data_IF_041401101785
#
_entry.id   IF_041401101785
#
_cell.length_a   1.000
_cell.length_b   1.000
_cell.length_c   1.000
_cell.angle_alpha   90.00
_cell.angle_beta   90.00
_cell.angle_gamma   90.00
#
_symmetry.space_group_name_H-M   'P 1'
#
loop_
_entity.id
_entity.type
_entity.pdbx_description
1 polymer ?
#
# COMPACT_ATOMS: atom_id res chain seq x y z
N UNK A 1 9.81 -13.63 -9.03
CA UNK A 1 9.92 -12.62 -7.58
C UNK A 1 9.24 -11.69 -7.72
N UNK A 2 8.92 -11.25 -6.35
CA UNK A 2 7.91 -9.84 -5.63
C UNK A 2 8.77 -8.74 -6.07
N UNK A 3 8.25 -7.39 -6.39
CA UNK A 3 8.92 -6.13 -6.08
C UNK A 3 8.18 -5.15 -6.13
N UNK A 4 8.39 -3.26 -5.37
CA UNK A 4 7.16 -2.73 -5.34
C UNK A 4 8.03 -1.82 -6.59
N UNK A 5 6.63 -1.42 -7.34
CA UNK A 5 7.24 0.11 -8.34
C UNK A 5 6.17 0.90 -7.18
N UNK A 6 6.73 2.29 -7.61
CA UNK A 6 5.80 3.53 -7.42
C UNK A 6 5.02 4.01 -8.87
N UNK A 7 3.96 4.81 -8.62
CA UNK A 7 3.13 5.25 -9.50
C UNK A 7 3.29 5.40 -10.41
N UNK A 8 3.17 5.21 -12.17
CA UNK A 8 4.98 5.89 -12.85
C UNK A 8 3.51 6.29 -14.60
N UNK A 9 4.31 7.03 -15.18
CA UNK A 9 3.53 6.74 -16.80
C UNK A 9 3.74 5.38 -17.32
N UNK A 10 5.03 4.71 -17.31
CA UNK A 10 5.60 4.02 -18.16
C UNK A 10 4.78 2.40 -18.04
N UNK A 11 4.21 2.34 -16.99
CA UNK A 11 3.07 1.22 -16.64
C UNK A 11 1.66 1.56 -16.58
N UNK A 12 1.73 2.62 -17.07
CA UNK A 12 -0.02 3.52 -17.10
C UNK A 12 -1.33 2.18 -17.21
N UNK A 13 -1.11 1.86 -18.54
CA UNK A 13 -2.10 0.56 -18.59
C UNK A 13 -2.42 -0.34 -17.70
N UNK A 14 -1.20 -1.15 -17.30
CA UNK A 14 -0.75 -1.97 -15.96
C UNK A 14 -1.74 -1.54 -14.73
N UNK A 15 -1.63 -0.29 -14.44
CA UNK A 15 -1.82 -0.02 -12.83
C UNK A 15 -3.26 0.60 -13.04
N UNK A 16 -3.61 1.03 -14.27
CA UNK A 16 -5.30 1.20 -14.74
C UNK A 16 -6.24 0.26 -14.57
N UNK A 17 -5.70 -1.08 -15.26
CA UNK A 17 -6.25 -2.34 -15.42
C UNK A 17 -6.21 -2.95 -13.87
N UNK A 18 -5.48 -2.49 -13.18
CA UNK A 18 -5.43 -2.68 -11.86
C UNK A 18 -6.95 -2.31 -10.82
N UNK A 19 -6.40 -0.91 -10.81
CA UNK A 19 -7.20 0.11 -9.60
C UNK A 19 -8.56 0.10 -10.06
N UNK A 20 -8.83 0.05 -11.46
CA UNK A 20 -10.19 -0.07 -12.16
C UNK A 20 -11.19 -1.49 -11.54
N UNK A 21 -10.31 -1.93 -11.60
CA UNK A 21 -10.81 -3.78 -11.72
C UNK A 21 -11.37 -3.58 -9.94
N UNK A 22 -10.33 -3.28 -9.27
CA UNK A 22 -10.53 -3.60 -7.84
C UNK A 22 -11.45 -3.11 -6.94
N UNK A 23 -12.55 -3.81 -5.99
CA UNK A 23 -13.42 -3.11 -5.34
C UNK A 23 -13.08 -1.95 -4.83
N UNK A 24 -14.39 -0.83 -4.79
CA UNK A 24 -14.39 0.51 -3.83
C UNK A 24 -14.17 -0.13 -2.28
N UNK A 25 -14.28 -0.89 -2.00
CA UNK A 25 -13.75 -1.20 -0.04
C UNK A 25 -13.89 -2.49 -0.39
N UNK A 26 -12.52 -2.89 0.60
CA UNK A 26 -12.10 -4.41 0.62
C UNK A 26 -11.36 -4.56 2.39
N UNK A 27 -12.07 -4.91 3.20
CA UNK A 27 -11.22 -5.16 4.44
C UNK A 27 -11.09 -4.28 5.19
N UNK A 28 -11.52 -2.67 4.59
CA UNK A 28 -11.24 -1.10 5.00
C UNK A 28 -10.12 -1.06 4.04
N UNK A 29 -9.46 -1.47 3.48
CA UNK A 29 -8.86 -0.27 1.85
C UNK A 29 -9.91 -0.03 1.41
N UNK A 30 -9.64 1.23 1.04
CA UNK A 30 -10.37 2.34 0.04
C UNK A 30 -9.62 2.39 -1.27
N UNK A 31 -10.27 1.81 -2.42
CA UNK A 31 -10.02 2.29 -3.57
C UNK A 31 -10.62 3.45 -4.48
N UNK A 32 -10.30 4.79 -4.09
CA UNK A 32 -10.89 5.85 -4.75
C UNK A 32 -10.97 5.47 -6.14
N UNK A 33 -10.56 4.65 -7.47
CA UNK A 33 -10.15 4.61 -8.62
C UNK A 33 -10.96 3.53 -9.15
N UNK A 34 -11.71 2.55 -8.20
CA UNK A 34 -12.78 1.33 -8.95
C UNK A 34 -13.84 2.12 -9.92
N UNK A 35 -13.20 1.31 -11.11
CA UNK A 35 -14.29 1.76 -12.35
C UNK A 35 -13.73 3.55 -13.15
N UNK A 36 -12.73 3.79 -12.99
CA UNK A 36 -12.09 4.96 -13.57
C UNK A 36 -12.02 4.33 -14.48
N UNK A 37 -12.26 5.54 -15.74
CA UNK A 37 -11.82 5.27 -17.21
C UNK A 37 -10.21 5.63 -17.39
N UNK A 38 -9.89 5.15 -18.83
CA UNK A 38 -8.38 4.97 -18.58
C UNK A 38 -8.13 6.47 -19.33
N UNK A 39 -8.96 7.52 -19.80
CA UNK A 39 -8.88 8.64 -19.70
C UNK A 39 -8.91 9.51 -18.69
N UNK A 40 -9.63 8.93 -17.94
CA UNK A 40 -9.21 10.13 -16.45
C UNK A 40 -8.44 9.31 -15.27
N UNK A 41 -7.77 8.31 -15.38
CA UNK A 41 -7.65 7.45 -15.02
C UNK A 41 -5.33 8.20 -15.34
N UNK A 42 -5.14 8.30 -16.49
CA UNK A 42 -4.23 8.81 -17.12
C UNK A 42 -4.39 10.95 -17.24
N UNK A 43 -5.06 10.98 -17.32
CA UNK A 43 -5.44 12.57 -17.10
C UNK A 43 -5.44 13.21 -15.55
N UNK A 44 -5.76 12.71 -14.64
CA UNK A 44 -6.22 13.04 -13.16
C UNK A 44 -5.61 12.05 -12.14
N UNK A 45 -5.91 10.83 -12.28
CA UNK A 45 -5.57 9.78 -11.08
C UNK A 45 -4.05 9.82 -10.83
N UNK A 46 -3.54 9.23 -12.28
CA UNK A 46 -1.98 8.72 -11.82
C UNK A 46 -1.15 10.15 -11.45
N UNK A 47 -1.46 11.50 -12.27
CA UNK A 47 -0.63 12.61 -11.82
C UNK A 47 -0.90 13.12 -10.52
N UNK A 48 -1.94 12.59 -9.69
CA UNK A 48 -2.41 13.13 -8.50
C UNK A 48 -1.34 12.14 -7.73
N UNK A 49 -1.56 10.72 -7.60
CA UNK A 49 -0.82 9.46 -7.15
C UNK A 49 0.72 9.84 -7.34
N UNK A 50 1.43 10.65 -8.20
CA UNK A 50 2.73 10.80 -8.49
C UNK A 50 2.61 12.50 -7.69
N UNK A 51 1.80 13.17 -7.58
CA UNK A 51 2.32 14.68 -6.75
C UNK A 51 2.13 14.64 -5.27
N UNK A 52 1.34 13.38 -5.06
CA UNK A 52 1.28 13.36 -3.23
C UNK A 52 2.33 12.69 -2.91
N UNK A 53 2.70 11.62 -4.06
CA UNK A 53 4.36 11.62 -3.48
C UNK A 53 5.36 12.08 -3.25
N UNK A 54 5.50 13.41 -4.02
CA UNK A 54 6.19 14.58 -3.24
C UNK A 54 5.59 15.74 -3.08
N UNK A 55 4.54 15.30 -2.06
CA UNK A 55 3.89 16.47 -0.96
C UNK A 55 3.22 17.38 -1.96
N UNK A 56 2.80 17.02 -3.61
CA UNK A 56 2.25 17.96 -3.55
C UNK A 56 0.65 18.18 -3.93
N UNK A 57 -0.15 19.34 -3.93
CA UNK A 57 -1.33 19.48 -4.39
C UNK A 57 -2.44 18.51 -3.16
N UNK A 58 -1.95 18.34 -2.12
CA UNK A 58 -2.10 17.79 -1.18
C UNK A 58 -3.56 18.52 -0.64
N UNK A 59 -4.14 17.88 -0.16
CA UNK A 59 -5.88 18.20 0.57
C UNK A 59 -5.34 18.75 1.70
N UNK A 60 -6.30 19.60 2.25
CA UNK A 60 -6.09 19.78 3.72
C UNK A 60 -5.88 18.53 4.75
N UNK A 61 -4.59 18.62 5.78
CA UNK A 61 -4.55 17.07 6.47
C UNK A 61 -4.44 15.89 5.95
N UNK A 62 -3.77 15.76 4.64
CA UNK A 62 -3.04 14.78 4.24
C UNK A 62 -1.78 15.41 4.54
N UNK A 63 -1.36 14.03 4.25
CA UNK A 63 0.30 14.14 4.57
C UNK A 63 0.83 13.55 2.43
N UNK A 64 2.44 13.53 2.88
CA UNK A 64 2.69 12.85 1.30
C UNK A 64 2.20 11.38 1.67
N UNK A 65 2.16 11.05 0.26
CA UNK A 65 2.02 9.58 0.34
C UNK A 65 2.23 8.70 -1.05
N UNK A 66 2.61 7.57 -1.31
CA UNK A 66 3.62 7.03 -2.14
C UNK A 66 2.53 5.97 -2.12
N UNK A 67 2.46 5.85 -3.32
CA UNK A 67 1.37 4.81 -4.23
C UNK A 67 2.13 2.97 -4.65
N UNK A 68 2.66 2.32 -4.42
CA UNK A 68 3.23 1.37 -4.53
C UNK A 68 2.50 0.40 -4.96
N UNK A 69 2.43 -0.74 -6.31
CA UNK A 69 2.25 -1.67 -6.86
C UNK A 69 3.34 -2.71 -6.90
N UNK A 70 2.63 -4.00 -6.54
CA UNK A 70 3.44 -5.03 -5.80
C UNK A 70 3.29 -5.94 -7.14
N UNK A 71 4.63 -6.47 -7.72
CA UNK A 71 4.70 -6.34 -8.95
C UNK A 71 5.18 -8.21 -9.07
N UNK A 72 4.91 -9.24 -9.68
CA UNK A 72 5.44 -10.49 -9.74
C UNK A 72 5.70 -10.86 -11.06
N UNK A 73 7.05 -11.32 -11.38
CA UNK A 73 7.12 -11.79 -12.73
C UNK A 73 7.15 -13.19 -12.74
N UNK A 74 6.31 -13.36 -12.19
CA UNK A 74 5.68 -14.95 -12.31
C UNK A 74 6.78 -16.20 -12.90
N UNK A 75 8.42 -15.46 -12.15
CA UNK A 75 9.20 -16.65 -12.71
C UNK A 75 10.31 -16.41 -13.84
N UNK A 76 9.82 -15.03 -14.46
CA UNK A 76 10.32 -14.79 -16.02
C UNK A 76 10.99 -13.92 -15.62
N UNK A 77 11.78 -13.39 -15.18
CA UNK A 77 12.44 -11.69 -15.39
C UNK A 77 12.90 -11.07 -16.22
N UNK A 78 13.27 -11.70 -17.04
CA UNK A 78 13.65 -11.22 -19.10
C UNK A 78 12.13 -10.40 -19.49
N UNK A 79 11.48 -10.81 -19.23
CA UNK A 79 9.93 -10.81 -20.21
C UNK A 79 9.13 -9.51 -19.42
N UNK A 80 9.35 -8.61 -19.26
CA UNK A 80 8.58 -7.75 -18.20
C UNK A 80 7.03 -7.13 -19.01
N UNK A 81 6.95 -7.88 -20.30
CA UNK A 81 5.57 -8.14 -20.85
C UNK A 81 4.84 -8.79 -20.26
N UNK A 82 4.84 -9.96 -19.53
CA UNK A 82 4.41 -11.22 -18.44
C UNK A 82 4.53 -10.53 -17.24
N UNK A 83 4.95 -9.45 -16.58
CA UNK A 83 4.83 -8.83 -15.32
C UNK A 83 3.48 -8.51 -14.85
N UNK A 84 3.18 -8.72 -13.74
CA UNK A 84 1.73 -8.31 -13.24
C UNK A 84 2.10 -8.04 -12.22
N UNK A 85 0.45 -6.94 -11.71
CA UNK A 85 0.25 -6.36 -10.72
C UNK A 85 -0.39 -7.06 -9.93
N UNK A 86 0.19 -7.28 -8.45
CA UNK A 86 -0.78 -8.61 -7.39
C UNK A 86 -1.17 -7.74 -6.29
N UNK A 87 -1.14 -6.61 -6.30
CA UNK A 87 -1.27 -5.76 -5.30
C UNK A 87 -0.96 -4.40 -5.04
N UNK A 88 -1.40 -3.32 -4.43
CA UNK A 88 -1.45 -2.20 -3.84
C UNK A 88 -0.37 -2.22 -2.36
N UNK A 89 0.26 -0.77 -2.02
CA UNK A 89 0.82 -0.84 -0.78
C UNK A 89 0.94 0.82 -1.10
N UNK A 90 0.17 1.36 0.11
CA UNK A 90 0.49 2.53 0.59
C UNK A 90 1.03 3.49 1.17
N UNK A 91 2.50 3.92 1.37
CA UNK A 91 3.26 4.37 2.32
C UNK A 91 3.27 5.85 2.45
N UNK A 92 2.48 6.68 3.69
CA UNK A 92 2.33 7.73 4.03
C UNK A 92 3.72 8.30 4.86
N UNK A 93 4.43 9.20 4.10
CA UNK A 93 5.71 9.72 4.65
C UNK A 93 5.91 9.96 6.25
N UNK A 94 5.05 10.83 6.91
CA UNK A 94 5.00 10.80 8.41
C UNK A 94 3.49 10.53 8.70
N UNK A 95 2.97 10.40 10.42
CA UNK A 95 1.90 10.67 10.65
C UNK A 95 1.39 12.29 11.05
N UNK A 96 -0.02 12.50 11.05
CA UNK A 96 -0.33 13.32 11.74
C UNK A 96 -1.03 13.29 12.84
N UNK A 97 -1.81 13.55 13.96
CA UNK A 97 -2.48 13.19 14.99
C UNK A 97 -3.72 12.26 14.58
N UNK A 98 -4.29 12.68 13.23
CA UNK A 98 -5.86 11.16 12.85
C UNK A 98 -4.77 10.39 12.19
N UNK A 99 -3.90 9.78 11.11
CA UNK A 99 -3.47 8.66 11.04
C UNK A 99 -2.71 8.14 11.99
N UNK A 100 -2.16 8.81 13.39
CA UNK A 100 -1.41 8.09 14.42
C UNK A 100 -2.43 7.18 15.35
N UNK A 101 -3.42 8.18 15.73
CA UNK A 101 -4.46 7.28 15.84
C UNK A 101 -5.79 6.10 15.41
N UNK A 102 -5.61 6.59 13.88
CA UNK A 102 -6.24 5.66 13.16
C UNK A 102 -5.50 5.22 12.25
N UNK A 103 -5.20 5.00 10.77
CA UNK A 103 -5.06 4.05 9.98
C UNK A 103 -3.26 3.96 9.79
N UNK A 104 -2.59 4.66 10.75
CA UNK A 104 -1.33 5.17 10.61
C UNK A 104 -0.80 5.36 8.59
N UNK A 105 1.07 5.16 8.91
CA UNK A 105 1.53 4.39 7.77
C UNK A 105 1.12 4.47 6.56
N UNK A 106 0.65 3.08 6.96
CA UNK A 106 0.30 1.53 5.76
C UNK A 106 -1.15 1.36 5.16
N UNK A 107 -1.03 1.40 3.85
CA UNK A 107 -2.41 0.72 3.08
C UNK A 107 -1.79 -0.53 2.26
N UNK A 108 -2.66 -1.13 2.37
CA UNK A 108 -2.44 -2.67 1.64
C UNK A 108 -2.99 -3.39 1.68
N UNK A 109 -3.28 -3.62 -0.33
CA UNK A 109 -4.09 -4.55 -0.48
C UNK A 109 -3.63 -5.41 -1.43
N UNK A 110 -3.95 -7.06 -1.56
CA UNK A 110 -3.73 -7.67 -2.52
C UNK A 110 -5.03 -9.05 -3.33
N UNK A 111 -4.66 -8.47 -4.19
CA UNK A 111 -5.92 -8.69 -5.41
C UNK A 111 -5.69 -10.27 -5.32
N UNK A 112 -7.80 -10.84 -4.95
CA UNK A 112 -8.21 -12.04 -4.25
C UNK A 112 -7.62 -13.40 -5.13
N UNK A 113 -7.18 -13.62 -6.01
CA UNK A 113 -6.35 -15.19 -6.27
C UNK A 113 -5.14 -15.08 -6.21
N UNK A 114 -4.63 -13.87 -5.67
CA UNK A 114 -3.02 -14.03 -4.80
C UNK A 114 -3.29 -14.33 -3.75
N UNK A 115 -4.01 -14.20 -3.19
CA UNK A 115 -3.94 -14.18 -1.39
C UNK A 115 -3.41 -15.87 -0.76
N UNK A 116 -3.15 -16.06 0.17
CA UNK A 116 -2.57 -17.04 0.55
C UNK A 116 -1.22 -17.31 0.20
N UNK A 117 -0.78 -17.11 -0.81
CA UNK A 117 0.56 -17.39 -1.60
C UNK A 117 1.87 -16.72 -0.45
N UNK A 118 1.46 -15.71 0.21
CA UNK A 118 2.24 -15.28 1.19
C UNK A 118 2.82 -14.07 0.32
N UNK A 119 2.19 -13.55 -0.60
CA UNK A 119 2.40 -11.78 -1.22
C UNK A 119 2.29 -10.58 -0.61
N UNK A 120 1.39 -10.59 0.79
CA UNK A 120 0.94 -9.44 1.07
C UNK A 120 2.18 -9.39 2.38
N UNK A 121 3.03 -10.68 3.05
CA UNK A 121 3.96 -10.61 3.87
C UNK A 121 5.76 -10.06 3.03
N UNK A 122 5.33 -10.89 1.56
CA UNK A 122 6.55 -10.30 1.29
C UNK A 122 6.66 -8.79 0.84
N UNK A 123 5.16 -8.60 0.41
CA UNK A 123 5.27 -6.88 -0.04
C UNK A 123 5.02 -5.94 1.01
N UNK A 124 5.04 -6.45 2.12
CA UNK A 124 5.04 -5.52 3.24
C UNK A 124 6.07 -5.22 4.05
N UNK A 125 7.63 -6.55 3.50
CA UNK A 125 9.02 -6.71 4.11
C UNK A 125 9.62 -6.07 3.42
N UNK A 126 9.08 -5.46 1.32
CA UNK A 126 9.59 -4.55 0.62
C UNK A 126 9.60 -3.55 1.04
N UNK A 127 8.02 -3.15 1.52
CA UNK A 127 7.41 -1.79 2.19
C UNK A 127 8.63 -1.25 3.45
N UNK A 128 8.67 -2.12 4.12
CA UNK A 128 9.49 -1.58 5.24
C UNK A 128 10.76 -0.73 4.70
N UNK A 129 11.52 -1.59 3.62
CA UNK A 129 12.86 -1.11 3.18
C UNK A 129 12.45 0.08 2.79
N UNK A 130 11.41 0.37 2.06
CA UNK A 130 11.10 2.12 1.14
C UNK A 130 10.94 3.35 2.65
N UNK A 131 9.89 2.49 3.52
CA UNK A 131 9.65 3.26 4.50
C UNK A 131 10.99 3.78 5.51
N UNK A 132 12.65 3.08 5.80
CA UNK A 132 13.39 3.27 6.50
C UNK A 132 13.97 4.21 5.43
N UNK A 133 13.75 4.75 4.45
CA UNK A 133 14.56 5.62 3.78
C UNK A 133 13.62 7.04 3.77
N UNK A 134 12.03 6.82 4.06
CA UNK A 134 11.30 7.74 3.83
C UNK A 134 10.66 8.73 5.38
N UNK A 135 10.56 7.74 6.33
CA UNK A 135 9.72 7.42 7.11
C UNK A 135 10.35 8.16 8.35
N UNK A 136 10.22 9.69 8.94
CA UNK A 136 11.46 9.79 9.89
C UNK A 136 10.71 9.13 10.98
N UNK A 137 9.78 8.63 11.47
CA UNK A 137 9.12 7.87 12.75
C UNK A 137 10.29 7.06 12.90
N UNK A 138 10.40 6.74 14.29
CA UNK A 138 11.43 5.25 14.17
C UNK A 138 10.66 3.78 14.37
N UNK A 139 9.29 4.03 13.78
CA UNK A 139 8.40 2.66 14.01
C UNK A 139 7.28 3.43 13.01
N UNK A 140 6.84 2.89 11.76
CA UNK A 140 5.72 1.78 11.16
C UNK A 140 4.68 1.98 12.01
N UNK A 141 3.64 2.65 12.05
CA UNK A 141 2.59 2.43 12.61
C UNK A 141 1.33 1.89 11.66
N UNK A 142 0.53 0.84 11.87
CA UNK A 142 -0.55 0.02 10.81
C UNK A 142 -1.54 -0.57 11.51
N UNK A 143 -2.33 -0.49 11.01
CA UNK A 143 -4.07 -0.39 12.09
C UNK A 143 -4.62 -2.01 11.06
N UNK A 144 -5.37 -2.65 11.53
CA UNK A 144 -5.96 -3.58 10.54
C UNK A 144 -7.63 -3.61 11.82
N UNK A 145 -8.65 -3.86 11.07
CA UNK A 145 -9.85 -4.25 11.35
C UNK A 145 -9.94 -5.29 12.44
N UNK A 146 -10.51 -5.52 13.51
CA UNK A 146 -11.08 -6.59 14.25
C UNK A 146 -11.59 -7.75 14.22
N UNK A 147 -11.99 -8.27 13.00
CA UNK A 147 -12.00 -9.18 12.04
C UNK A 147 -11.39 -9.69 10.62
N UNK A 148 -10.60 -8.67 10.46
CA UNK A 148 -9.34 -8.88 9.32
C UNK A 148 -7.63 -9.92 9.88
N UNK A 149 -8.14 -11.26 10.48
CA UNK A 149 -6.96 -11.61 11.31
C UNK A 149 -5.64 -12.02 10.48
N UNK A 150 -5.78 -11.84 8.83
CA UNK A 150 -5.26 -11.99 7.61
C UNK A 150 -4.10 -10.99 7.75
N UNK A 151 -4.85 -10.11 7.65
CA UNK A 151 -3.54 -8.46 7.83
C UNK A 151 -2.86 -8.91 9.08
N UNK A 152 -3.23 -8.94 10.14
CA UNK A 152 -2.60 -8.65 11.78
C UNK A 152 -1.35 -9.92 11.22
N UNK A 153 -2.03 -11.26 11.03
CA UNK A 153 -0.70 -12.15 10.97
C UNK A 153 0.45 -11.68 10.11
N UNK A 154 0.15 -10.90 8.87
CA UNK A 154 1.04 -10.33 7.81
C UNK A 154 1.99 -9.35 8.77
N UNK A 155 1.16 -8.37 9.73
CA UNK A 155 2.19 -7.73 10.67
C UNK A 155 3.22 -8.04 11.18
N UNK A 156 2.48 -9.19 12.16
CA UNK A 156 3.12 -9.79 13.10
C UNK A 156 4.35 -10.59 12.70
N UNK A 157 4.24 -11.06 11.33
CA UNK A 157 5.09 -12.21 10.42
C UNK A 157 6.19 -11.17 10.12
N UNK A 158 6.09 -9.89 10.34
CA UNK A 158 7.49 -8.50 9.76
C UNK A 158 7.60 -7.61 10.67
N UNK A 159 7.63 -8.30 12.20
CA UNK A 159 8.65 -7.93 13.48
C UNK A 159 7.58 -7.30 13.95
N UNK A 160 6.51 -7.38 13.57
CA UNK A 160 4.94 -6.06 14.58
C UNK A 160 5.24 -6.66 15.55
N UNK A 161 4.54 -5.85 16.32
CA UNK A 161 3.78 -5.94 18.07
C UNK A 161 2.58 -5.37 18.40
N UNK A 162 2.02 -5.87 18.42
CA UNK A 162 0.47 -5.52 19.07
C UNK A 162 0.76 -3.94 20.17
N UNK A 163 0.46 -2.90 19.71
CA UNK A 163 0.56 -1.95 20.60
C UNK A 163 -0.78 -1.69 22.04
N UNK A 164 -1.58 -1.58 21.04
CA UNK A 164 -3.20 -1.91 21.90
C UNK A 164 -3.96 -2.58 20.32
N UNK A 165 -5.10 -3.04 21.30
CA UNK A 165 -6.63 -3.10 20.28
C UNK A 165 -7.75 -2.17 20.66
N UNK A 166 -8.59 -2.30 20.14
CA UNK A 166 -10.03 -1.33 20.87
C UNK A 166 -10.83 -2.12 19.72
N UNK A 167 -12.38 -1.33 19.48
CA UNK A 167 -13.41 -2.18 19.10
C UNK A 167 -13.09 -2.48 17.14
N UNK A 168 -12.54 -1.31 17.27
CA UNK A 168 -11.84 -1.01 15.53
C UNK A 168 -11.18 -1.82 15.13
N UNK A 169 -10.30 -2.45 16.03
CA UNK A 169 -9.06 -3.18 15.05
C UNK A 169 -8.00 -3.00 15.96
N UNK A 170 -6.88 -3.62 15.36
CA UNK A 170 -5.41 -4.11 16.30
C UNK A 170 -4.70 -2.85 15.72
N UNK A 171 -3.97 -1.78 17.08
CA UNK A 171 -2.71 -1.37 16.67
C UNK A 171 -1.62 -1.52 16.17
N UNK A 172 -0.60 -1.98 15.30
CA UNK A 172 0.52 -2.65 15.33
C UNK A 172 1.38 -1.67 15.21
N UNK A 173 2.51 -1.84 16.10
CA UNK A 173 4.14 -1.15 15.62
C UNK A 173 4.70 -1.70 15.06
N UNK A 174 6.00 -1.57 14.07
CA UNK A 174 7.02 -2.23 13.09
C UNK A 174 8.17 -1.08 13.70
N UNK A 175 9.39 -1.69 14.30
CA UNK A 175 10.98 -1.03 14.15
C UNK A 175 11.17 -0.70 13.12
N UNK A 176 11.74 0.51 12.65
CA UNK A 176 12.52 1.05 11.41
C UNK A 176 13.67 0.85 11.72
N UNK A 177 13.96 1.12 12.99
CA UNK A 177 15.19 1.60 13.03
C UNK A 177 15.67 0.79 14.52
N UNK A 178 17.05 0.98 15.41
CA UNK A 178 17.17 0.03 16.24
C UNK A 178 17.75 0.85 17.10
#
# INVERSE_FOLDING_TARGET
>A
MLYLKPANFDDLEKQHTFVAAEPADENGFLNDYNGISLEDFKSTALPRMIDFSVGKNLPDGYVPETFYFLWSDEGNADDQANHKIVGEFRLRHHLNVALENGSGHVGQFIKKEYRGLGYCTQGLKLLIEEARKIVPENELYLHCNIDNPASLKVMLKNGGTIHHKDQSGYYVRIKLRG
#
